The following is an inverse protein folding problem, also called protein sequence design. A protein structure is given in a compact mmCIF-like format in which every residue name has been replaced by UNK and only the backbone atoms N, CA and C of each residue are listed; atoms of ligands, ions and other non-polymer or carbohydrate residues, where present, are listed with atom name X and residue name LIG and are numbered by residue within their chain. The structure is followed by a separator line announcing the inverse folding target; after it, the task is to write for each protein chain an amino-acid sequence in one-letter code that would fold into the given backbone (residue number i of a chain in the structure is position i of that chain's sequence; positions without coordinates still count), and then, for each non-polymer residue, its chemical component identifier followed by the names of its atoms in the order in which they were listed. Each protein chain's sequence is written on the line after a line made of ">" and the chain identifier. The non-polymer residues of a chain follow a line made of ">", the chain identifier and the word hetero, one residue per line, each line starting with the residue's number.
data_IF_628031689768
#
_entry.id   IF_628031689768
#
_cell.length_a   1.000
_cell.length_b   1.000
_cell.length_c   1.000
_cell.angle_alpha   90.00
_cell.angle_beta   90.00
_cell.angle_gamma   90.00
#
_symmetry.space_group_name_H-M   'P 1'
#
loop_
_entity.id
_entity.type
_entity.pdbx_description
1 polymer ?
#
# COMPACT_ATOMS: atom_id res chain seq x y z
N UNK A 1 26.86 22.32 -30.97
CA UNK A 1 26.42 21.12 -31.27
C UNK A 1 26.02 20.23 -30.32
N UNK A 2 24.89 20.08 -29.52
CA UNK A 2 24.57 19.58 -28.02
C UNK A 2 22.55 19.36 -28.48
N UNK A 3 21.92 18.12 -28.52
CA UNK A 3 20.89 17.61 -28.38
C UNK A 3 20.12 17.57 -27.56
N UNK A 4 18.64 18.29 -27.38
CA UNK A 4 17.23 17.57 -27.59
C UNK A 4 17.46 16.27 -26.56
N UNK A 5 16.34 16.18 -25.59
CA UNK A 5 15.09 15.82 -25.16
C UNK A 5 14.52 15.65 -24.04
N UNK A 6 14.25 15.99 -22.69
CA UNK A 6 13.17 17.53 -22.10
C UNK A 6 14.15 17.52 -20.46
N UNK A 7 13.19 18.70 -20.04
CA UNK A 7 12.64 19.75 -19.65
C UNK A 7 10.76 19.35 -19.53
N UNK A 8 10.74 18.86 -17.87
CA UNK A 8 9.66 19.41 -17.08
C UNK A 8 10.13 20.31 -15.92
N UNK A 9 9.94 21.31 -15.55
CA UNK A 9 10.04 22.24 -14.15
C UNK A 9 8.89 21.96 -13.29
N UNK A 10 9.06 22.16 -11.96
CA UNK A 10 8.12 22.69 -10.73
C UNK A 10 8.92 23.39 -9.94
N UNK A 11 8.53 24.42 -9.54
CA UNK A 11 8.76 25.80 -8.52
C UNK A 11 7.92 26.74 -9.40
N UNK A 12 7.35 27.78 -8.29
CA UNK A 12 7.50 27.78 -6.79
C UNK A 12 6.29 28.38 -6.52
N UNK A 13 6.20 28.74 -4.81
CA UNK A 13 5.82 28.94 -3.59
C UNK A 13 4.80 30.28 -3.99
N UNK A 14 3.67 30.27 -2.87
CA UNK A 14 2.58 31.41 -3.24
C UNK A 14 1.66 31.40 -2.18
N UNK A 15 1.35 31.93 -1.06
CA UNK A 15 0.42 32.21 -0.13
C UNK A 15 -0.67 33.72 -0.09
N UNK A 16 -1.78 33.57 0.68
CA UNK A 16 -2.46 34.28 0.66
C UNK A 16 -3.81 34.96 -0.47
N UNK A 17 -4.98 35.68 0.21
CA UNK A 17 -6.27 36.04 -0.11
C UNK A 17 -6.49 36.24 -1.31
N UNK A 18 -7.34 36.11 -2.41
CA UNK A 18 -7.80 37.05 -3.16
C UNK A 18 -9.47 36.25 -3.58
N UNK A 19 -10.66 36.91 -2.92
CA UNK A 19 -11.77 36.09 -3.50
C UNK A 19 -12.43 36.23 -5.06
N UNK A 20 -12.23 35.12 -5.26
CA UNK A 20 -12.99 35.17 -7.33
C UNK A 20 -14.26 34.39 -6.77
N UNK A 21 -15.63 34.54 -7.20
CA UNK A 21 -16.91 34.11 -7.36
C UNK A 21 -17.08 33.39 -8.47
N UNK A 22 -17.34 32.44 -8.75
CA UNK A 22 -18.65 31.56 -9.69
C UNK A 22 -19.51 30.14 -9.08
N UNK A 23 -20.60 30.17 -8.57
CA UNK A 23 -21.06 29.23 -8.38
C UNK A 23 -22.43 29.02 -9.43
N UNK A 24 -21.35 28.13 -10.52
CA UNK A 24 -22.37 27.74 -11.79
C UNK A 24 -23.03 26.39 -11.08
N UNK A 25 -24.32 26.81 -10.32
CA UNK A 25 -26.01 26.31 -11.04
C UNK A 25 -26.20 25.26 -11.46
N UNK A 26 -25.90 24.07 -10.74
CA UNK A 26 -26.48 22.44 -11.50
C UNK A 26 -28.00 22.74 -11.38
N UNK A 27 -28.17 23.14 -13.03
CA UNK A 27 -29.60 23.24 -13.50
C UNK A 27 -30.34 22.05 -14.15
N UNK A 28 -31.05 21.83 -12.80
CA UNK A 28 -31.80 20.44 -13.39
C UNK A 28 -33.24 20.93 -13.99
N UNK A 29 -33.33 20.27 -15.25
CA UNK A 29 -34.21 20.74 -16.14
C UNK A 29 -35.69 19.87 -14.95
N UNK A 30 -36.41 20.17 -14.69
CA UNK A 30 -37.95 19.89 -14.10
C UNK A 30 -38.55 19.70 -15.30
N UNK A 31 -38.44 18.68 -16.02
CA UNK A 31 -39.13 17.93 -17.23
C UNK A 31 -40.52 16.69 -16.47
N UNK A 32 -41.44 17.53 -16.71
CA UNK A 32 -43.04 16.80 -16.21
C UNK A 32 -43.43 15.54 -17.25
N UNK A 33 -42.75 14.37 -17.09
CA UNK A 33 -43.27 13.46 -18.18
C UNK A 33 -44.27 12.42 -17.58
N UNK A 34 -45.72 13.79 -18.19
CA UNK A 34 -46.87 12.76 -18.44
C UNK A 34 -46.50 11.17 -18.48
N UNK A 35 -47.22 10.80 -17.67
CA UNK A 35 -47.16 9.31 -18.28
C UNK A 35 -48.77 9.21 -19.06
N UNK A 36 -48.35 9.29 -20.30
CA UNK A 36 -48.92 8.81 -21.67
C UNK A 36 -48.99 7.73 -21.98
N UNK A 37 -50.08 6.50 -20.84
CA UNK A 37 -50.02 5.21 -21.46
C UNK A 37 -50.78 4.74 -22.42
N UNK A 38 -49.89 4.08 -23.88
CA UNK A 38 -50.40 3.69 -24.91
C UNK A 38 -50.99 2.29 -25.00
N UNK A 39 -52.33 2.30 -24.76
CA UNK A 39 -53.35 0.96 -25.24
C UNK A 39 -52.84 0.67 -26.83
N UNK A 40 -52.10 0.04 -26.86
CA UNK A 40 -52.10 -0.76 -28.22
C UNK A 40 -51.57 -2.64 -27.88
N UNK A 41 -52.31 -3.28 -28.50
CA UNK A 41 -52.05 -4.67 -28.39
C UNK A 41 -50.83 -5.39 -29.34
N UNK A 42 -50.86 -6.34 -28.62
CA UNK A 42 -49.92 -7.31 -29.61
C UNK A 42 -48.31 -6.91 -29.66
N UNK A 43 -48.11 -6.55 -30.64
CA UNK A 43 -46.48 -6.29 -31.70
C UNK A 43 -46.07 -5.16 -30.44
N UNK A 44 -45.98 -4.55 -29.92
CA UNK A 44 -45.00 -3.46 -28.79
C UNK A 44 -44.28 -4.78 -28.24
N UNK A 45 -44.54 -5.33 -27.55
CA UNK A 45 -43.95 -6.03 -26.32
C UNK A 45 -42.90 -6.59 -27.17
N UNK A 46 -42.66 -7.41 -28.02
CA UNK A 46 -41.39 -8.50 -28.64
C UNK A 46 -40.09 -6.97 -28.82
N UNK A 47 -40.24 -5.74 -29.79
CA UNK A 47 -39.63 -4.65 -29.92
C UNK A 47 -39.06 -4.31 -28.28
N UNK A 48 -39.97 -4.00 -27.54
CA UNK A 48 -39.83 -3.85 -25.80
C UNK A 48 -38.13 -4.76 -25.74
N UNK A 49 -38.81 -6.34 -25.39
CA UNK A 49 -37.64 -7.52 -24.96
C UNK A 49 -36.90 -7.59 -25.45
N UNK A 50 -36.45 -6.90 -26.66
CA UNK A 50 -35.53 -6.93 -27.77
C UNK A 50 -34.91 -5.60 -27.22
N UNK A 51 -35.00 -4.23 -27.04
CA UNK A 51 -34.25 -3.53 -26.42
C UNK A 51 -33.57 -3.38 -24.72
N UNK A 52 -34.63 -4.24 -24.25
CA UNK A 52 -34.27 -4.62 -22.67
C UNK A 52 -33.00 -5.83 -22.69
N UNK A 53 -33.56 -6.44 -23.55
CA UNK A 53 -31.96 -7.50 -23.58
C UNK A 53 -30.91 -7.12 -23.93
N UNK A 54 -30.85 -5.90 -25.04
CA UNK A 54 -29.52 -5.23 -25.37
C UNK A 54 -28.93 -4.28 -24.17
N UNK A 55 -30.15 -3.46 -23.42
CA UNK A 55 -29.23 -2.97 -22.33
C UNK A 55 -28.77 -3.75 -21.35
N UNK A 56 -29.47 -4.97 -20.95
CA UNK A 56 -28.85 -6.04 -19.97
C UNK A 56 -27.14 -6.46 -20.53
N UNK A 57 -27.25 -6.75 -21.82
CA UNK A 57 -25.85 -6.80 -22.38
C UNK A 57 -25.02 -6.24 -22.25
N UNK A 58 -25.39 -5.04 -22.46
CA UNK A 58 -24.59 -3.68 -22.35
C UNK A 58 -23.96 -3.24 -21.07
N UNK A 59 -24.99 -3.69 -20.26
CA UNK A 59 -24.50 -3.52 -18.48
C UNK A 59 -23.81 -4.30 -18.22
N UNK A 60 -23.75 -5.96 -18.68
CA UNK A 60 -23.28 -6.61 -18.51
C UNK A 60 -21.79 -7.12 -19.27
N UNK A 61 -21.91 -6.34 -20.00
CA UNK A 61 -20.07 -6.02 -20.83
C UNK A 61 -19.37 -4.37 -19.84
N UNK A 62 -20.22 -3.66 -19.60
CA UNK A 62 -19.64 -2.30 -18.75
C UNK A 62 -19.31 -3.21 -17.77
N UNK A 63 -19.99 -3.88 -16.59
CA UNK A 63 -19.47 -4.02 -15.19
C UNK A 63 -18.61 -5.39 -15.97
N UNK A 64 -18.36 -5.92 -16.66
CA UNK A 64 -17.38 -7.07 -16.91
C UNK A 64 -16.08 -6.42 -16.65
N UNK A 65 -15.84 -5.03 -17.35
CA UNK A 65 -14.45 -4.66 -18.05
C UNK A 65 -14.33 -3.44 -16.92
N UNK A 66 -15.34 -2.75 -15.87
CA UNK A 66 -15.21 -2.16 -14.77
C UNK A 66 -14.50 -3.23 -13.59
N UNK A 67 -14.71 -4.56 -13.77
CA UNK A 67 -14.42 -5.56 -12.44
C UNK A 67 -12.80 -5.61 -13.24
N UNK A 68 -12.20 -5.78 -14.36
CA UNK A 68 -10.84 -6.15 -14.66
C UNK A 68 -9.83 -5.11 -13.63
N UNK A 69 -10.07 -3.77 -14.32
CA UNK A 69 -9.35 -2.50 -13.23
C UNK A 69 -8.63 -3.00 -11.93
N UNK A 70 -10.06 -2.82 -10.77
CA UNK A 70 -9.70 -3.30 -9.79
C UNK A 70 -9.27 -4.67 -8.92
N UNK A 71 -9.56 -6.01 -10.22
CA UNK A 71 -8.79 -6.78 -9.84
C UNK A 71 -7.17 -7.27 -10.12
N UNK A 72 -6.87 -6.75 -10.92
CA UNK A 72 -5.53 -6.45 -11.04
C UNK A 72 -4.92 -5.14 -10.74
N UNK A 73 -5.53 -4.52 -9.72
CA UNK A 73 -5.15 -3.60 -9.01
C UNK A 73 -4.86 -4.48 -7.78
N UNK A 74 -6.03 -5.13 -7.07
CA UNK A 74 -5.65 -5.85 -5.89
C UNK A 74 -4.65 -7.28 -5.65
N UNK A 75 -4.29 -7.84 -7.05
CA UNK A 75 -3.49 -8.25 -7.13
C UNK A 75 -2.01 -7.56 -7.12
N UNK A 76 -1.94 -6.61 -8.21
CA UNK A 76 -0.77 -5.89 -7.58
C UNK A 76 -0.54 -5.09 -5.83
N UNK A 77 -1.24 -4.87 -5.10
CA UNK A 77 -1.31 -5.09 -3.63
C UNK A 77 -0.94 -5.88 -2.98
N UNK A 78 -1.20 -6.98 -3.28
CA UNK A 78 -1.31 -8.36 -2.76
C UNK A 78 0.39 -8.99 -3.26
N UNK A 79 0.77 -9.12 -4.38
CA UNK A 79 2.27 -8.86 -4.59
C UNK A 79 3.20 -7.91 -4.01
N UNK A 80 2.67 -6.60 -4.20
CA UNK A 80 3.85 -5.84 -3.15
C UNK A 80 3.62 -5.90 -1.27
N UNK A 81 2.82 -6.78 -1.26
CA UNK A 81 2.62 -7.21 0.42
C UNK A 81 3.58 -8.41 0.28
N UNK A 82 3.41 -9.16 -0.26
CA UNK A 82 4.30 -10.66 0.02
C UNK A 82 6.19 -9.78 -0.23
N UNK A 83 6.18 -9.37 -0.81
CA UNK A 83 7.40 -8.32 -1.17
C UNK A 83 7.59 -7.84 -0.14
N UNK A 84 6.96 -7.12 0.61
CA UNK A 84 7.46 -6.33 1.52
C UNK A 84 7.62 -7.17 3.03
N UNK A 85 6.93 -8.34 3.18
CA UNK A 85 6.48 -9.29 4.64
C UNK A 85 7.99 -9.88 4.20
N UNK A 86 8.48 -10.05 3.49
CA UNK A 86 9.79 -11.15 2.88
C UNK A 86 10.87 -9.92 3.13
N UNK A 87 11.48 -8.69 2.87
CA UNK A 87 11.95 -7.37 3.13
C UNK A 87 11.76 -7.74 5.09
N UNK A 88 10.78 -7.68 5.46
CA UNK A 88 11.23 -7.72 6.46
C UNK A 88 11.43 -8.74 7.41
N UNK A 89 10.92 -10.24 7.04
CA UNK A 89 11.89 -11.54 7.60
C UNK A 89 13.58 -11.38 7.50
N UNK A 90 13.62 -10.87 6.05
CA UNK A 90 15.27 -10.59 5.91
C UNK A 90 15.75 -9.53 6.64
N UNK A 91 15.22 -8.65 7.01
CA UNK A 91 15.88 -7.27 8.08
C UNK A 91 16.32 -7.79 8.80
N UNK A 92 14.60 -8.91 9.80
CA UNK A 92 14.73 -9.12 10.84
C UNK A 92 15.82 -10.43 10.98
N UNK A 93 16.10 -10.98 10.02
CA UNK A 93 17.11 -12.15 10.14
C UNK A 93 18.63 -11.33 10.56
N UNK A 94 18.75 -10.53 9.04
CA UNK A 94 20.03 -10.08 9.26
C UNK A 94 20.49 -9.39 10.73
N UNK A 95 19.69 -8.44 11.42
CA UNK A 95 18.91 -7.79 12.72
C UNK A 95 20.15 -8.91 13.82
N UNK A 96 19.00 -10.16 14.00
CA UNK A 96 19.26 -10.77 14.18
C UNK A 96 21.14 -11.63 14.46
N UNK A 97 21.43 -11.49 12.99
CA UNK A 97 22.78 -12.07 12.81
C UNK A 97 23.78 -11.66 13.38
N UNK A 98 23.34 -10.15 12.85
CA UNK A 98 24.52 -8.71 13.39
C UNK A 98 24.85 -8.85 15.20
N UNK A 99 23.21 -9.17 15.70
CA UNK A 99 23.16 -9.34 17.01
C UNK A 99 23.90 -9.85 17.82
N UNK A 100 24.05 -11.59 17.33
CA UNK A 100 24.86 -12.72 17.52
C UNK A 100 25.90 -12.89 17.45
N UNK A 101 26.61 -11.96 16.54
CA UNK A 101 27.82 -12.17 16.38
C UNK A 101 28.50 -10.82 17.07
N UNK A 102 27.57 -9.86 17.56
CA UNK A 102 27.97 -8.60 18.18
C UNK A 102 27.66 -9.02 19.71
N UNK A 103 27.27 -10.20 19.96
CA UNK A 103 26.90 -10.79 21.53
C UNK A 103 28.23 -11.95 21.46
N UNK A 104 28.56 -12.56 20.75
CA UNK A 104 29.81 -13.12 20.63
C UNK A 104 31.48 -12.82 20.67
N UNK A 105 31.05 -11.56 19.59
CA UNK A 105 32.70 -10.82 19.75
C UNK A 105 33.09 -10.37 21.21
N UNK A 106 31.87 -9.98 22.27
CA UNK A 106 31.58 -9.30 23.59
C UNK A 106 32.31 -10.86 24.20
N UNK A 107 31.78 -11.81 24.14
CA UNK A 107 32.06 -12.99 24.79
C UNK A 107 33.50 -13.83 24.56
N UNK A 108 34.05 -13.10 23.60
CA UNK A 108 35.62 -13.65 23.11
C UNK A 108 36.46 -12.74 23.14
N UNK A 109 35.66 -11.12 23.52
CA UNK A 109 37.55 -9.87 24.09
C UNK A 109 37.85 -10.52 25.20
N UNK A 110 39.22 -10.36 25.24
CA UNK A 110 40.10 -10.98 26.16
C UNK A 110 39.81 -9.05 27.53
N UNK A 111 40.97 -9.84 28.83
CA UNK A 111 40.72 -8.97 29.41
C UNK A 111 42.31 -8.40 29.67
N UNK A 112 42.85 -9.05 28.93
CA UNK A 112 44.23 -8.37 28.80
C UNK A 112 44.52 -6.74 28.75
N UNK A 113 45.62 -6.38 29.23
CA UNK A 113 45.81 -4.94 28.89
C UNK A 113 44.67 -3.87 29.12
N UNK A 114 43.92 -4.55 29.91
CA UNK A 114 42.62 -3.17 30.72
C UNK A 114 42.95 -2.93 31.54
N UNK A 115 42.56 -1.86 32.25
CA UNK A 115 42.82 -1.29 33.64
C UNK A 115 41.68 -1.99 34.27
N UNK A 116 41.72 -2.18 36.32
CA UNK A 116 40.68 -3.06 36.55
C UNK A 116 39.64 -2.96 36.88
N UNK A 117 39.17 -1.36 36.49
CA UNK A 117 37.65 -1.25 35.68
C UNK A 117 37.03 -1.58 34.84
N UNK A 118 38.06 -1.49 33.26
CA UNK A 118 38.01 -2.05 32.45
C UNK A 118 37.42 -3.72 32.60
N UNK A 119 38.49 -4.19 33.37
CA UNK A 119 38.22 -5.56 33.49
C UNK A 119 36.57 -5.75 33.94
N UNK A 120 36.20 -5.53 35.33
CA UNK A 120 35.13 -4.89 35.84
C UNK A 120 33.82 -5.31 34.80
N UNK A 121 34.10 -3.74 33.61
CA UNK A 121 33.21 -4.06 32.87
C UNK A 121 32.82 -4.54 32.19
N UNK A 122 34.26 -5.51 31.51
CA UNK A 122 34.04 -6.02 30.41
C UNK A 122 33.71 -7.79 30.93
N UNK A 123 33.51 -7.95 31.89
CA UNK A 123 33.21 -9.02 33.08
C UNK A 123 31.68 -8.96 32.96
N UNK A 124 31.43 -7.63 33.80
CA UNK A 124 29.23 -7.59 33.68
C UNK A 124 29.13 -7.86 32.00
N UNK A 125 29.53 -7.04 31.30
CA UNK A 125 28.94 -6.87 29.75
C UNK A 125 28.90 -8.57 29.26
N UNK A 126 29.78 -9.79 29.61
CA UNK A 126 30.16 -10.92 29.69
C UNK A 126 28.56 -11.46 30.31
N UNK A 127 28.39 -10.83 31.23
CA UNK A 127 27.60 -11.62 31.87
C UNK A 127 26.26 -11.47 31.67
N UNK A 128 26.30 -9.80 31.20
CA UNK A 128 25.22 -9.29 30.52
C UNK A 128 24.48 -9.79 28.90
N UNK A 129 25.47 -10.72 28.53
CA UNK A 129 24.64 -11.52 27.04
C UNK A 129 24.50 -12.54 27.60
N UNK A 130 25.48 -13.51 28.63
CA UNK A 130 25.53 -14.69 29.04
C UNK A 130 23.77 -14.83 29.67
N UNK A 131 23.33 -13.92 30.65
CA UNK A 131 22.25 -13.96 30.81
C UNK A 131 21.02 -13.42 30.28
N UNK A 132 21.46 -13.05 28.87
CA UNK A 132 20.29 -12.71 28.12
C UNK A 132 20.07 -13.87 26.82
N UNK A 133 21.34 -14.66 27.04
CA UNK A 133 21.59 -15.78 26.22
C UNK A 133 20.61 -17.21 26.35
N UNK A 134 21.06 -17.60 28.11
CA UNK A 134 20.21 -17.99 28.94
C UNK A 134 18.71 -17.57 29.19
N UNK A 135 18.05 -16.99 28.85
CA UNK A 135 16.55 -16.30 28.69
C UNK A 135 16.33 -16.71 27.25
N UNK A 136 17.08 -16.33 26.27
CA UNK A 136 16.47 -16.94 25.10
C UNK A 136 16.23 -18.28 24.83
N UNK A 137 17.18 -19.36 25.62
CA UNK A 137 17.07 -20.89 25.27
C UNK A 137 15.99 -21.56 26.61
N UNK A 138 15.51 -20.97 27.77
CA UNK A 138 15.06 -20.94 28.57
C UNK A 138 13.37 -20.44 28.42
N UNK A 139 13.01 -20.52 27.11
CA UNK A 139 12.09 -19.74 26.63
C UNK A 139 11.39 -20.96 25.62
N UNK A 140 12.24 -22.23 25.80
CA UNK A 140 11.56 -23.65 24.56
C UNK A 140 11.48 -24.46 25.87
N UNK A 141 11.18 -24.80 27.06
CA UNK A 141 10.96 -25.53 27.43
C UNK A 141 9.41 -25.09 27.93
#
# INVERSE_FOLDING_TARGET
>A
MFCTVHCVCFYVVGADEATISSMDTFQSPVGVLHAVRPTSAGKKKAKQLHFEEQVDKAIMHSQRELAVAPSAQVEIMREQLQVANKKVEIMESQQQAERDQAEMAIMCTSTEGLSDFGKQYLLLKQKQVLDRMKNRIGLTE
#
